data_IF_128574851380
#
_entry.id   IF_128574851380
#
_cell.length_a   1.000
_cell.length_b   1.000
_cell.length_c   1.000
_cell.angle_alpha   90.00
_cell.angle_beta   90.00
_cell.angle_gamma   90.00
#
_symmetry.space_group_name_H-M   'P 1'
#
loop_
_entity.id
_entity.type
_entity.pdbx_description
1 polymer ?
#
# COMPACT_ATOMS: atom_id res chain seq x y z
N UNK A 1 13.60 -22.19 -9.90
CA UNK A 1 13.59 -21.02 -9.20
C UNK A 1 15.68 -20.19 -9.36
N UNK A 2 15.94 -21.40 -8.16
CA UNK A 2 17.38 -20.85 -7.64
C UNK A 2 18.22 -21.10 -8.71
N UNK A 3 18.44 -22.00 -9.67
CA UNK A 3 19.27 -21.66 -11.05
C UNK A 3 19.17 -20.37 -11.74
N UNK A 4 18.18 -19.97 -11.80
CA UNK A 4 18.06 -18.52 -12.34
C UNK A 4 17.97 -17.64 -11.44
N UNK A 5 17.96 -17.39 -10.08
CA UNK A 5 17.84 -16.09 -9.24
C UNK A 5 18.79 -16.46 -7.96
N UNK A 6 19.75 -17.60 -7.88
CA UNK A 6 20.10 -18.18 -7.14
C UNK A 6 19.51 -18.22 -5.15
N UNK A 7 20.49 -18.55 -4.48
CA UNK A 7 19.70 -19.06 -3.39
C UNK A 7 18.63 -18.61 -2.82
N UNK A 8 18.75 -16.87 -2.85
CA UNK A 8 17.91 -15.92 -2.65
C UNK A 8 16.50 -15.51 -3.05
N UNK A 9 16.38 -16.56 -3.91
CA UNK A 9 15.01 -16.10 -5.11
C UNK A 9 14.14 -15.92 -3.97
N UNK A 10 14.20 -16.74 -3.16
CA UNK A 10 12.56 -16.11 -2.44
C UNK A 10 12.38 -15.22 -1.58
N UNK A 11 13.54 -14.20 -1.44
CA UNK A 11 14.05 -13.16 -0.64
C UNK A 11 13.61 -11.90 -1.05
N UNK A 12 13.04 -10.82 -1.03
CA UNK A 12 12.35 -9.63 -1.47
C UNK A 12 13.86 -8.81 -1.29
N UNK A 13 14.77 -8.83 -2.08
CA UNK A 13 16.36 -7.96 -2.73
C UNK A 13 16.17 -6.83 -3.21
N UNK A 14 16.33 -5.58 -2.88
CA UNK A 14 15.84 -4.34 -3.73
C UNK A 14 17.54 -4.39 -4.12
N UNK A 15 18.03 -4.36 -3.22
CA UNK A 15 20.21 -4.52 -4.34
C UNK A 15 19.68 -5.98 -5.23
N UNK A 16 19.37 -6.18 -5.51
CA UNK A 16 19.25 -7.38 -6.69
C UNK A 16 18.99 -6.37 -7.98
N UNK A 17 18.37 -5.50 -8.30
CA UNK A 17 18.32 -5.04 -9.22
C UNK A 17 19.47 -3.41 -9.78
N UNK A 18 20.22 -3.97 -8.62
CA UNK A 18 21.49 -2.74 -9.35
C UNK A 18 22.82 -3.80 -9.73
N UNK A 19 23.71 -2.78 -10.26
CA UNK A 19 25.21 -3.30 -10.58
C UNK A 19 26.15 -3.65 -9.64
N UNK A 20 26.06 -2.24 -8.82
CA UNK A 20 26.67 -1.89 -7.76
C UNK A 20 25.64 -1.58 -6.49
N UNK A 21 26.04 -1.81 -5.01
CA UNK A 21 25.45 -1.36 -4.42
C UNK A 21 25.42 0.33 -3.87
N UNK A 22 24.55 0.82 -3.89
CA UNK A 22 24.01 1.77 -3.44
C UNK A 22 24.57 2.51 -2.39
N UNK A 23 25.81 3.38 -2.78
CA UNK A 23 26.81 4.31 -1.64
C UNK A 23 26.16 5.67 -1.85
N UNK A 24 26.07 6.43 -0.29
CA UNK A 24 25.88 7.82 -0.73
C UNK A 24 26.73 8.40 -1.04
N UNK A 25 26.53 9.33 -2.11
CA UNK A 25 27.12 10.07 -3.19
C UNK A 25 27.34 9.94 -4.46
N UNK A 26 27.01 8.11 -5.02
CA UNK A 26 27.31 7.62 -5.98
C UNK A 26 25.73 7.71 -6.65
N UNK A 27 25.34 7.79 -8.08
CA UNK A 27 24.51 7.64 -8.86
C UNK A 27 24.54 6.26 -8.86
N UNK A 28 23.57 5.39 -8.00
CA UNK A 28 22.94 3.80 -8.36
C UNK A 28 22.67 3.35 -9.62
N UNK A 29 23.24 2.54 -10.47
CA UNK A 29 23.06 2.33 -11.79
C UNK A 29 22.46 0.75 -11.60
N UNK A 30 21.78 0.96 -12.43
CA UNK A 30 20.26 -0.39 -12.74
C UNK A 30 20.57 -1.01 -13.24
N UNK A 31 20.87 -2.45 -13.25
CA UNK A 31 20.70 -3.87 -13.92
C UNK A 31 19.99 -3.47 -14.91
N UNK A 32 20.34 -4.01 -16.03
CA UNK A 32 19.85 -4.52 -17.33
C UNK A 32 19.46 -6.24 -17.15
N UNK A 33 18.47 -6.33 -17.07
CA UNK A 33 18.03 -7.33 -16.76
C UNK A 33 16.89 -7.93 -18.32
N UNK A 34 17.44 -9.02 -18.78
CA UNK A 34 16.86 -10.02 -20.11
C UNK A 34 15.29 -9.88 -19.47
N UNK A 35 14.52 -9.28 -20.37
CA UNK A 35 12.84 -9.67 -20.31
C UNK A 35 12.43 -11.23 -20.06
N UNK A 36 13.29 -12.16 -20.69
CA UNK A 36 13.58 -13.91 -20.51
C UNK A 36 13.70 -14.31 -19.32
N UNK A 37 14.49 -13.61 -18.58
CA UNK A 37 14.52 -13.94 -17.53
C UNK A 37 13.48 -13.47 -16.65
N UNK A 38 13.05 -12.23 -16.46
CA UNK A 38 11.96 -11.71 -16.03
C UNK A 38 10.64 -11.44 -16.54
N UNK A 39 10.08 -12.22 -16.84
CA UNK A 39 8.70 -12.14 -17.84
C UNK A 39 7.39 -11.40 -17.36
N UNK A 40 7.66 -10.37 -16.26
CA UNK A 40 6.41 -9.86 -15.71
C UNK A 40 5.68 -9.24 -17.31
N UNK A 41 6.18 -8.93 -17.78
CA UNK A 41 5.22 -8.13 -19.23
C UNK A 41 5.57 -8.71 -20.47
N UNK A 42 5.79 -10.56 -20.11
CA UNK A 42 6.05 -10.95 -21.56
C UNK A 42 7.79 -10.36 -22.09
N UNK A 43 8.02 -11.00 -23.18
CA UNK A 43 9.57 -11.53 -23.67
C UNK A 43 9.01 -11.11 -25.08
N UNK A 44 9.88 -10.83 -26.39
CA UNK A 44 9.95 -10.72 -27.63
C UNK A 44 8.57 -9.73 -28.49
N UNK A 45 7.98 -10.35 -29.48
CA UNK A 45 7.40 -9.61 -30.26
C UNK A 45 5.65 -9.66 -29.32
N UNK A 46 5.72 -10.36 -28.52
CA UNK A 46 4.30 -9.93 -27.51
C UNK A 46 4.52 -9.60 -26.49
N UNK A 47 5.94 -8.57 -26.49
CA UNK A 47 5.88 -8.37 -25.06
C UNK A 47 4.82 -6.71 -24.74
N UNK A 48 4.18 -6.98 -23.86
CA UNK A 48 3.11 -5.86 -22.93
C UNK A 48 3.26 -4.45 -23.80
N UNK A 49 2.80 -4.00 -24.38
CA UNK A 49 2.63 -2.36 -24.89
C UNK A 49 2.35 -1.67 -23.55
N UNK A 50 1.14 -2.28 -22.71
CA UNK A 50 1.26 -1.26 -21.81
C UNK A 50 2.82 -1.35 -21.09
N UNK A 51 3.80 -1.87 -20.96
CA UNK A 51 4.85 -1.67 -19.69
C UNK A 51 5.08 -0.38 -19.87
N UNK A 52 5.43 0.54 -20.60
CA UNK A 52 5.78 2.00 -19.63
C UNK A 52 4.80 2.55 -19.10
N UNK A 53 3.49 2.46 -19.47
CA UNK A 53 2.53 3.00 -19.20
C UNK A 53 2.21 2.59 -17.41
N UNK A 54 2.31 1.06 -17.56
CA UNK A 54 2.55 0.29 -16.14
C UNK A 54 3.18 1.01 -15.34
N UNK A 55 4.73 0.85 -15.36
CA UNK A 55 5.34 1.64 -14.85
C UNK A 55 5.47 3.18 -14.26
N UNK A 56 5.15 3.82 -14.93
CA UNK A 56 4.42 5.22 -14.58
C UNK A 56 3.93 5.13 -13.53
N UNK A 57 2.69 4.41 -14.22
CA UNK A 57 1.31 4.70 -12.94
C UNK A 57 1.55 4.12 -11.58
N UNK A 58 2.42 3.15 -11.37
CA UNK A 58 3.31 2.33 -10.20
C UNK A 58 4.39 3.55 -9.89
N UNK A 59 4.91 3.71 -10.09
CA UNK A 59 6.06 5.19 -9.52
C UNK A 59 5.18 5.91 -9.08
N UNK A 60 4.20 6.64 -9.63
CA UNK A 60 3.38 7.89 -9.36
C UNK A 60 2.28 7.47 -8.08
N UNK A 61 1.45 6.24 -8.01
CA UNK A 61 0.85 5.88 -6.94
C UNK A 61 1.90 5.74 -5.57
N UNK A 62 2.85 4.76 -5.85
CA UNK A 62 4.03 4.35 -5.43
C UNK A 62 4.74 6.04 -4.07
N UNK A 63 4.87 6.83 -5.24
CA UNK A 63 5.21 8.00 -4.47
C UNK A 63 4.47 8.83 -3.99
N UNK A 64 3.04 9.18 -4.53
CA UNK A 64 2.15 9.54 -3.70
C UNK A 64 1.63 9.29 -2.38
N UNK A 65 1.38 7.36 -2.57
CA UNK A 65 0.70 7.70 -1.46
C UNK A 65 2.18 7.48 -0.32
N UNK A 66 3.13 6.65 -0.63
CA UNK A 66 4.27 7.16 0.64
C UNK A 66 4.64 8.45 1.13
N UNK A 67 4.73 9.59 -0.10
CA UNK A 67 4.21 10.93 0.70
C UNK A 67 3.15 11.43 1.79
N UNK A 68 2.15 10.92 1.46
CA UNK A 68 1.29 11.36 2.35
C UNK A 68 0.45 10.90 3.38
N UNK A 69 1.07 8.83 3.85
CA UNK A 69 0.32 7.93 4.22
C UNK A 69 1.67 7.36 5.39
N UNK A 70 1.48 7.02 6.25
CA UNK A 70 2.35 6.05 6.77
C UNK A 70 1.60 5.09 6.57
N UNK A 71 2.16 3.22 6.09
CA UNK A 71 1.50 2.47 5.81
C UNK A 71 1.80 0.97 6.94
N UNK A 72 0.93 1.23 8.39
CA UNK A 72 1.07 0.18 8.84
C UNK A 72 -0.15 -1.48 8.80
N UNK A 73 0.91 -2.32 8.71
CA UNK A 73 0.39 -3.70 8.50
C UNK A 73 -0.42 -4.29 9.66
N UNK A 74 -1.41 -4.64 9.38
CA UNK A 74 -2.31 -5.38 10.85
C UNK A 74 -2.74 -6.54 10.75
N UNK A 75 -1.87 -7.02 9.34
CA UNK A 75 -1.97 -8.43 9.85
C UNK A 75 -0.60 -9.13 10.11
N UNK A 76 -0.07 -10.24 10.96
CA UNK A 76 0.89 -10.87 11.50
C UNK A 76 1.15 -12.05 10.49
N UNK A 77 0.31 -12.49 9.97
CA UNK A 77 0.42 -13.75 9.18
C UNK A 77 0.91 -13.54 7.61
N UNK A 78 1.92 -14.26 7.30
CA UNK A 78 2.12 -13.90 5.70
C UNK A 78 0.59 -14.00 4.75
N UNK A 79 1.21 -13.33 4.18
CA UNK A 79 -0.16 -13.09 2.74
C UNK A 79 -0.29 -14.42 1.93
N UNK A 80 -1.26 -14.96 1.87
CA UNK A 80 -1.81 -16.04 0.86
C UNK A 80 -1.40 -15.59 -0.17
N UNK A 81 -0.64 -16.04 -1.00
CA UNK A 81 -1.05 -15.94 -2.60
C UNK A 81 -1.93 -16.79 -3.44
N UNK A 82 -2.64 -15.93 -4.21
CA UNK A 82 -3.97 -16.53 -5.47
C UNK A 82 -3.34 -16.10 -6.46
N UNK A 83 -3.02 -17.15 -6.78
CA UNK A 83 -2.36 -17.22 -9.18
C UNK A 83 -3.64 -17.23 -9.90
N UNK A 84 -4.21 -15.84 -10.03
CA UNK A 84 -5.44 -15.80 -11.05
C UNK A 84 -4.82 -15.04 -12.28
N UNK A 85 -5.95 -14.43 -13.19
CA UNK A 85 -5.37 -14.02 -14.05
C UNK A 85 -4.33 -12.39 -13.47
N UNK A 86 -4.66 -11.77 -12.58
CA UNK A 86 -4.23 -11.17 -11.38
C UNK A 86 -4.15 -11.65 -10.30
N UNK A 87 -2.15 -11.66 -9.89
CA UNK A 87 -1.95 -12.14 -8.72
C UNK A 87 -2.82 -11.14 -7.21
N UNK A 88 -3.20 -11.57 -6.51
CA UNK A 88 -3.59 -11.30 -5.13
C UNK A 88 -3.69 -11.79 -3.87
N UNK A 89 -3.35 -11.41 -2.89
CA UNK A 89 -3.44 -11.87 -1.43
C UNK A 89 -4.79 -11.83 -1.35
N UNK A 90 -4.81 -13.45 -0.65
CA UNK A 90 -6.22 -14.01 0.03
C UNK A 90 -6.65 -13.03 0.87
N UNK A 91 -7.73 -12.32 1.45
CA UNK A 91 -8.58 -11.60 2.04
C UNK A 91 -7.93 -10.30 1.77
N UNK A 92 -7.12 -9.82 1.65
CA UNK A 92 -6.05 -8.40 0.79
C UNK A 92 -5.22 -8.38 2.09
N UNK A 93 -4.64 -6.69 2.00
CA UNK A 93 -3.88 -6.55 2.83
C UNK A 93 -4.39 -5.44 3.85
N UNK A 94 -4.48 -5.89 5.20
CA UNK A 94 -4.96 -4.85 6.19
C UNK A 94 -4.24 -3.89 6.60
N UNK A 95 -4.45 -2.73 6.18
CA UNK A 95 -3.62 -1.70 7.15
C UNK A 95 -3.97 -0.58 8.21
N UNK A 96 -3.72 -0.18 8.93
CA UNK A 96 -3.85 0.98 9.35
C UNK A 96 -3.09 2.23 8.87
N UNK A 97 -3.64 3.26 8.68
CA UNK A 97 -3.15 4.62 8.32
C UNK A 97 -2.90 5.75 9.45
N UNK A 98 -1.64 6.21 9.50
CA UNK A 98 -1.74 7.98 10.42
C UNK A 98 -1.29 8.30 9.04
N UNK A 99 -2.08 9.38 8.72
CA UNK A 99 -1.87 10.45 7.54
C UNK A 99 -0.47 11.89 8.42
N UNK A 100 0.10 11.55 7.61
CA UNK A 100 0.99 12.79 8.00
C UNK A 100 0.57 14.29 7.15
N UNK A 101 0.19 14.47 8.62
CA UNK A 101 -0.88 16.30 7.88
C UNK A 101 0.07 17.13 7.42
N UNK A 102 -0.06 17.26 6.04
CA UNK A 102 0.32 18.46 5.14
C UNK A 102 0.86 19.55 6.01
N UNK A 103 -0.10 19.65 7.44
CA UNK A 103 0.26 21.08 7.69
C UNK A 103 1.41 20.90 8.82
N UNK A 104 1.83 20.19 9.13
CA UNK A 104 2.74 19.42 10.74
C UNK A 104 4.33 20.34 9.88
N UNK A 105 4.91 20.61 8.83
CA UNK A 105 6.03 21.10 8.24
C UNK A 105 5.73 22.64 7.74
N UNK A 106 4.93 23.55 8.96
CA UNK A 106 4.48 24.66 8.57
C UNK A 106 4.79 25.69 9.66
N UNK A 107 6.56 26.09 10.18
CA UNK A 107 7.28 26.43 11.34
C UNK A 107 6.51 27.71 11.92
N UNK A 108 4.62 28.17 11.62
CA UNK A 108 4.02 28.83 12.44
C UNK A 108 3.26 28.55 13.27
N UNK A 109 2.97 27.01 13.72
CA UNK A 109 1.83 26.58 14.55
C UNK A 109 2.23 25.68 15.29
N UNK A 110 2.27 26.60 16.80
CA UNK A 110 2.25 25.72 17.84
C UNK A 110 1.53 24.77 18.42
N UNK A 111 1.93 23.74 19.09
CA UNK A 111 1.74 22.76 19.47
C UNK A 111 -0.54 22.42 19.89
N UNK A 112 -1.17 21.28 19.36
CA UNK A 112 -2.62 21.41 18.85
C UNK A 112 -2.60 19.70 19.27
N UNK A 113 -3.29 19.65 20.56
CA UNK A 113 -4.14 17.80 20.86
C UNK A 113 -4.34 17.00 19.93
N UNK A 114 -3.68 15.99 20.10
CA UNK A 114 -3.69 14.19 20.12
C UNK A 114 -5.24 13.93 20.21
N UNK A 115 -6.25 13.91 18.95
CA UNK A 115 -7.33 13.85 18.81
C UNK A 115 -7.12 12.33 19.37
N UNK A 116 -7.70 11.73 19.86
CA UNK A 116 -8.11 10.04 20.15
C UNK A 116 -9.02 9.41 19.20
N UNK A 117 -8.26 8.44 18.23
CA UNK A 117 -9.67 8.03 17.34
C UNK A 117 -10.82 7.05 17.81
N UNK A 118 -10.82 6.33 19.09
CA UNK A 118 -11.40 6.01 19.84
C UNK A 118 -12.71 7.19 20.42
N UNK A 119 -12.72 7.82 20.53
CA UNK A 119 -13.71 8.71 21.18
C UNK A 119 -14.46 8.84 19.59
N UNK A 120 -14.51 8.98 18.41
CA UNK A 120 -15.27 9.66 17.30
C UNK A 120 -16.16 7.83 16.78
N UNK A 121 -15.73 6.85 17.54
CA UNK A 121 -17.03 5.83 16.84
C UNK A 121 -18.18 5.70 18.03
N UNK A 122 -18.01 6.24 19.08
CA UNK A 122 -19.19 6.14 19.84
C UNK A 122 -20.53 6.96 20.10
N UNK A 123 -19.71 8.53 19.52
CA UNK A 123 -20.59 9.65 19.39
C UNK A 123 -22.15 9.02 18.35
N UNK A 124 -21.56 7.83 17.12
CA UNK A 124 -21.90 7.69 15.57
C UNK A 124 -23.25 6.77 16.25
N UNK A 125 -22.70 5.85 17.33
CA UNK A 125 -23.60 4.65 17.48
C UNK A 125 -24.59 4.91 18.30
N UNK A 126 -24.52 6.43 19.40
CA UNK A 126 -25.65 6.60 19.85
C UNK A 126 -26.62 7.73 19.06
N UNK A 127 -26.18 8.14 18.44
CA UNK A 127 -27.41 9.21 17.43
C UNK A 127 -27.95 8.25 16.77
N UNK A 128 -27.71 6.38 15.97
CA UNK A 128 -28.16 5.72 15.34
C UNK A 128 -29.38 5.01 16.57
N UNK A 129 -29.08 5.02 17.75
CA UNK A 129 -29.42 4.50 18.33
C UNK A 129 -30.77 5.15 18.95
N UNK A 130 -30.18 6.24 19.12
CA UNK A 130 -31.47 7.11 19.89
C UNK A 130 -32.75 7.54 18.70
N UNK A 131 -32.45 7.76 16.97
CA UNK A 131 -33.46 7.24 16.34
C UNK A 131 -33.69 6.40 15.84
N UNK A 132 -33.86 4.90 16.45
CA UNK A 132 -34.76 3.81 16.45
C UNK A 132 -35.32 4.10 17.81
N UNK A 133 -35.03 4.37 18.39
CA UNK A 133 -36.13 4.40 19.72
C UNK A 133 -37.61 5.48 19.55
N UNK A 134 -36.93 6.25 18.96
CA UNK A 134 -38.14 7.83 18.41
C UNK A 134 -39.11 6.81 17.64
N UNK A 135 -38.32 5.62 16.80
CA UNK A 135 -39.57 5.44 15.54
C UNK A 135 -40.42 4.54 15.97
N UNK A 136 -39.75 3.97 17.30
CA UNK A 136 -40.81 2.58 17.56
C UNK A 136 -42.15 2.97 18.28
N UNK A 137 -41.76 4.39 19.18
CA UNK A 137 -42.88 4.65 19.97
C UNK A 137 -43.90 5.14 19.20
N UNK A 138 -43.68 5.87 18.34
CA UNK A 138 -44.98 6.46 17.42
C UNK A 138 -45.81 5.37 16.90
N UNK A 139 -45.48 3.96 16.72
CA UNK A 139 -46.27 2.79 15.96
C UNK A 139 -46.94 2.16 17.14
N UNK A 140 -47.79 2.75 17.94
CA UNK A 140 -48.51 2.03 19.03
C UNK A 140 -49.24 2.80 19.69
N UNK A 141 -49.32 3.68 18.91
CA UNK A 141 -50.73 4.71 19.44
C UNK A 141 -51.83 4.71 18.31
N UNK A 142 -51.93 3.79 17.57
CA UNK A 142 -53.16 3.99 16.95
C UNK A 142 -54.26 2.61 17.08
#
# INVERSE_FOLDING_TARGET
MEKVWGQDWDQIKPTRWFDEEPNYGTKPVLKSVSSFKFPVFQAGPRVCIGKEMAFMQMKYVVGLVLSRFEIIPLCKNPPVFVPLLTAHMAGGLKLGQLTSDPSSDDPARGNKDVRDPISASSRSRQHQLATRSAQGQLAFRS
#
